data_IF_075473725301
#
_entry.id   IF_075473725301
#
_cell.length_a   1.000
_cell.length_b   1.000
_cell.length_c   1.000
_cell.angle_alpha   90.00
_cell.angle_beta   90.00
_cell.angle_gamma   90.00
#
_symmetry.space_group_name_H-M   'P 1'
#
loop_
_entity.id
_entity.type
_entity.pdbx_description
1 polymer ?
#
# COMPACT_ATOMS: atom_id res chain seq x y z
N UNK A 1 -13.00 -10.37 -0.14
CA UNK A 1 -11.52 -9.60 -0.58
C UNK A 1 -11.20 -8.97 0.73
N UNK A 2 -10.15 -8.87 0.99
CA UNK A 2 -9.21 -8.01 2.11
C UNK A 2 -9.16 -6.84 1.75
N UNK A 3 -9.37 -5.94 2.82
CA UNK A 3 -9.15 -4.56 2.68
C UNK A 3 -7.64 -3.86 1.75
N UNK A 4 -6.61 -4.31 2.46
CA UNK A 4 -5.54 -4.34 1.70
C UNK A 4 -5.17 -4.63 0.43
N UNK A 5 -5.55 -5.47 0.00
CA UNK A 5 -5.91 -6.09 -1.19
C UNK A 5 -6.78 -5.40 -2.26
N UNK A 6 -7.67 -4.89 -2.10
CA UNK A 6 -8.49 -3.73 -2.55
C UNK A 6 -7.96 -2.27 -2.69
N UNK A 7 -7.13 -2.28 -1.59
CA UNK A 7 -6.28 -0.93 -1.60
C UNK A 7 -4.85 -0.92 -2.52
N UNK A 8 -4.51 -2.11 -2.77
CA UNK A 8 -3.72 -2.47 -3.77
C UNK A 8 -3.62 -2.56 -4.92
N UNK A 9 -5.14 -3.21 -5.38
CA UNK A 9 -5.45 -3.25 -6.68
C UNK A 9 -5.83 -1.67 -7.17
N UNK A 10 -6.64 -1.01 -5.85
CA UNK A 10 -6.80 0.66 -6.49
C UNK A 10 -5.89 1.26 -7.17
N UNK A 11 -4.58 1.68 -5.86
CA UNK A 11 -3.51 1.67 -6.36
C UNK A 11 -2.67 1.65 -7.12
N UNK A 12 -2.72 0.25 -8.00
CA UNK A 12 -2.48 -0.50 -9.41
C UNK A 12 -3.21 0.08 -10.62
N UNK A 13 -4.65 0.00 -10.14
CA UNK A 13 -5.74 0.51 -11.33
C UNK A 13 -4.90 2.20 -11.61
N UNK A 14 -5.21 3.22 -10.57
CA UNK A 14 -4.74 4.38 -10.54
C UNK A 14 -3.63 4.58 -11.80
N UNK A 15 -2.52 3.30 -11.36
CA UNK A 15 -1.39 3.81 -12.06
C UNK A 15 -0.94 2.87 -13.32
N UNK A 16 -1.86 2.21 -13.65
CA UNK A 16 -1.86 1.13 -14.90
C UNK A 16 -2.03 1.91 -16.31
N UNK A 17 -2.56 3.22 -16.22
CA UNK A 17 -2.62 4.10 -17.45
C UNK A 17 -1.46 5.03 -17.82
N UNK A 18 -0.64 5.00 -16.66
CA UNK A 18 0.86 5.60 -16.84
C UNK A 18 1.71 4.87 -17.55
N UNK A 19 2.10 4.92 -18.41
CA UNK A 19 3.64 4.99 -19.51
C UNK A 19 4.90 5.31 -18.88
N UNK A 20 4.78 5.96 -17.93
CA UNK A 20 6.21 6.87 -16.90
C UNK A 20 6.75 5.75 -16.56
N UNK A 21 8.33 5.74 -16.78
CA UNK A 21 9.00 5.02 -16.01
C UNK A 21 9.06 5.14 -14.66
N UNK A 22 8.79 6.46 -13.86
CA UNK A 22 8.51 6.64 -12.67
C UNK A 22 7.09 6.82 -12.25
N UNK A 23 6.59 5.92 -11.51
CA UNK A 23 5.28 5.83 -11.02
C UNK A 23 4.15 6.37 -10.00
N UNK A 24 3.51 6.99 -10.59
CA UNK A 24 2.57 8.15 -9.89
C UNK A 24 2.11 7.96 -8.78
N UNK A 25 2.73 9.30 -7.98
CA UNK A 25 2.46 9.70 -6.65
C UNK A 25 0.81 9.62 -6.45
N UNK A 26 0.25 8.73 -5.55
CA UNK A 26 -0.84 8.31 -5.57
C UNK A 26 -1.48 8.71 -4.36
N UNK A 27 -1.91 9.78 -3.59
CA UNK A 27 -2.58 10.39 -2.34
C UNK A 27 -3.78 9.38 -1.58
N UNK A 28 -3.59 9.35 -0.15
CA UNK A 28 -4.43 8.38 0.39
C UNK A 28 -5.88 8.62 0.40
N UNK A 29 -5.91 10.05 -0.21
CA UNK A 29 -7.37 10.75 -0.70
C UNK A 29 -7.96 10.42 -1.55
N UNK A 30 -7.36 10.02 -2.64
CA UNK A 30 -7.87 9.53 -3.85
C UNK A 30 -8.35 7.78 -4.16
N UNK A 31 -6.97 7.06 -3.22
CA UNK A 31 -7.52 5.86 -2.45
C UNK A 31 -8.74 5.68 -1.62
N UNK A 32 -8.96 6.77 -0.62
CA UNK A 32 -10.06 6.66 -0.23
C UNK A 32 -11.43 6.90 -0.91
N UNK A 33 -11.16 7.73 -1.59
CA UNK A 33 -12.38 8.09 -2.41
C UNK A 33 -12.62 6.50 -3.89
N UNK A 34 -11.80 6.19 -4.07
CA UNK A 34 -12.39 5.13 -4.66
C UNK A 34 -12.12 3.59 -4.15
N UNK A 35 -11.70 3.59 -2.68
CA UNK A 35 -11.51 2.54 -2.01
C UNK A 35 -13.21 2.28 -1.06
N UNK A 36 -13.93 3.39 -0.91
CA UNK A 36 -14.98 3.23 -0.24
C UNK A 36 -14.82 3.43 1.10
N UNK A 37 -13.64 3.55 1.54
CA UNK A 37 -12.64 3.14 2.62
C UNK A 37 -12.15 4.56 3.74
N UNK A 38 -12.15 4.82 5.04
CA UNK A 38 -12.10 5.84 6.07
C UNK A 38 -11.05 6.05 5.94
N UNK A 39 -9.97 7.59 5.69
CA UNK A 39 -8.70 7.28 5.56
C UNK A 39 -7.50 6.83 6.60
N UNK A 40 -8.04 6.59 7.69
CA UNK A 40 -7.22 6.12 8.36
C UNK A 40 -7.13 4.54 8.35
N UNK A 41 -8.61 3.81 7.49
CA UNK A 41 -8.06 2.80 7.57
C UNK A 41 -7.55 2.64 5.86
N UNK A 42 -7.54 3.43 4.60
CA UNK A 42 -6.37 3.20 3.76
C UNK A 42 -5.11 3.76 4.37
N UNK A 43 -4.79 4.49 4.96
CA UNK A 43 -3.07 4.68 5.65
C UNK A 43 -3.11 3.64 6.09
N UNK A 44 -3.43 2.88 7.63
CA UNK A 44 -3.61 1.22 7.95
C UNK A 44 -2.69 0.12 7.04
N UNK A 45 -3.77 0.20 5.89
CA UNK A 45 -3.43 -0.75 5.07
C UNK A 45 -2.25 -0.34 4.26
N UNK A 46 -2.34 0.98 3.40
CA UNK A 46 -0.82 1.49 3.10
C UNK A 46 0.48 0.85 3.62
N UNK A 47 -0.06 1.04 5.16
CA UNK A 47 1.46 0.83 5.83
C UNK A 47 1.57 -0.27 5.93
N UNK A 48 0.57 -1.65 5.88
CA UNK A 48 1.09 -2.68 5.80
C UNK A 48 1.57 -3.24 4.73
N UNK A 49 1.14 -2.61 3.50
CA UNK A 49 1.62 -2.76 1.81
C UNK A 49 2.63 -2.83 2.15
N UNK A 50 3.14 -1.94 2.46
CA UNK A 50 5.14 -1.31 2.56
C UNK A 50 5.66 -2.08 3.56
N UNK A 51 5.27 -2.23 4.45
CA UNK A 51 5.48 -2.85 5.16
C UNK A 51 6.23 -4.88 4.91
N UNK A 52 5.29 -4.90 3.51
CA UNK A 52 5.44 -6.05 2.19
C UNK A 52 6.49 -5.77 1.19
N UNK A 53 6.96 -4.44 0.96
CA UNK A 53 7.52 -3.90 0.06
C UNK A 53 6.56 -3.72 -1.45
N UNK A 54 5.34 -3.71 -1.05
CA UNK A 54 4.51 -3.38 -1.83
C UNK A 54 4.06 -2.19 -2.33
N UNK A 55 4.49 -1.57 -1.53
CA UNK A 55 4.24 0.48 -1.53
C UNK A 55 5.59 0.94 -1.25
N UNK A 56 5.80 2.18 -1.38
CA UNK A 56 6.58 2.60 -1.14
C UNK A 56 6.36 4.22 -0.34
N UNK A 57 5.98 4.59 0.82
CA UNK A 57 5.39 5.96 1.08
C UNK A 57 6.55 6.92 0.61
N UNK A 58 6.19 8.11 0.18
CA UNK A 58 7.18 9.56 0.20
C UNK A 58 6.47 10.22 1.25
N UNK A 59 7.59 11.05 2.56
CA UNK A 59 6.90 11.88 3.06
C UNK A 59 8.10 13.52 2.51
N UNK A 60 7.17 14.23 2.15
CA UNK A 60 7.65 15.62 1.79
C UNK A 60 8.27 15.64 3.00
N UNK A 61 9.13 16.78 3.24
CA UNK A 61 9.80 17.68 4.95
C UNK A 61 8.46 17.96 5.63
N UNK A 62 7.38 18.73 4.92
CA UNK A 62 6.12 19.39 5.16
C UNK A 62 4.98 18.78 4.35
N UNK A 63 5.35 17.86 3.59
CA UNK A 63 4.17 17.77 2.53
C UNK A 63 2.80 16.52 2.83
N UNK A 64 2.08 16.25 2.26
CA UNK A 64 1.55 15.28 2.13
C UNK A 64 2.17 14.21 1.93
N UNK A 65 1.90 12.67 2.61
CA UNK A 65 2.21 11.82 2.16
C UNK A 65 1.73 11.18 0.73
N UNK A 66 2.67 10.64 -0.37
CA UNK A 66 2.39 10.33 -0.93
C UNK A 66 2.62 8.56 -1.21
N UNK A 67 1.85 7.63 -1.83
CA UNK A 67 2.32 6.13 -2.03
C UNK A 67 3.05 5.97 -3.65
N UNK A 68 3.68 5.06 -3.90
CA UNK A 68 4.59 5.31 -5.14
C UNK A 68 4.26 3.07 -5.11
N UNK A 69 4.05 2.46 -5.87
CA UNK A 69 3.65 1.04 -6.15
C UNK A 69 4.91 0.69 -6.47
N UNK A 70 5.31 -0.78 -5.68
CA UNK A 70 6.36 -1.10 -6.25
C UNK A 70 6.71 -2.20 -7.58
N UNK A 71 7.53 -2.68 -8.29
CA UNK A 71 7.62 -3.54 -8.79
C UNK A 71 6.88 -5.04 -8.64
N UNK A 72 7.00 -5.15 -7.07
CA UNK A 72 6.47 -6.19 -6.73
C UNK A 72 5.07 -6.17 -6.08
N UNK A 73 4.86 -5.09 -5.76
CA UNK A 73 3.03 -4.63 -5.65
C UNK A 73 2.38 -4.56 -7.59
N UNK A 74 3.59 -4.37 -8.14
CA UNK A 74 2.41 -4.35 -9.57
C UNK A 74 2.30 -6.01 -10.01
N UNK A 75 3.18 -6.61 -9.61
CA UNK A 75 3.04 -7.82 -9.75
C UNK A 75 2.31 -8.66 -9.08
N UNK A 76 2.02 -8.21 -7.59
CA UNK A 76 1.11 -9.02 -7.13
C UNK A 76 -0.04 -8.85 -7.29
N UNK A 77 -0.32 -7.29 -7.50
CA UNK A 77 -1.91 -6.70 -7.71
C UNK A 77 -2.50 -7.07 -8.79
N UNK A 78 -1.52 -7.93 -10.09
CA UNK A 78 -2.49 -8.67 -11.17
C UNK A 78 -2.55 -10.08 -10.81
N UNK A 79 -1.97 -10.35 -9.56
CA UNK A 79 -2.37 -11.80 -9.20
C UNK A 79 -4.25 -11.60 -8.43
N UNK A 80 -4.60 -12.87 -8.66
CA UNK A 80 -5.89 -13.08 -8.16
C UNK A 80 -6.13 -13.17 -6.95
N UNK A 81 -5.36 -13.88 -6.38
CA UNK A 81 -4.87 -13.66 -4.71
C UNK A 81 -3.82 -13.01 -4.55
N UNK A 82 -3.40 -11.84 -3.68
CA UNK A 82 -2.58 -11.65 -2.60
C UNK A 82 -1.73 -12.45 -1.78
N UNK A 83 -1.04 -12.86 -1.52
CA UNK A 83 -0.21 -13.59 -0.90
C UNK A 83 0.19 -12.70 0.13
N UNK A 84 -0.69 -11.94 0.89
CA UNK A 84 0.06 -10.81 2.13
C UNK A 84 0.26 -12.18 3.33
N UNK A 85 1.53 -12.82 3.02
CA UNK A 85 2.07 -13.69 4.14
C UNK A 85 2.14 -12.97 5.19
N UNK A 86 1.41 -13.26 6.38
CA UNK A 86 1.27 -12.31 7.75
C UNK A 86 2.70 -12.30 8.01
N UNK A 87 3.14 -10.60 7.92
CA UNK A 87 3.81 -10.46 8.93
C UNK A 87 3.13 -10.50 10.02
N UNK A 88 3.31 -11.45 10.69
CA UNK A 88 3.24 -11.35 12.07
C UNK A 88 4.39 -10.78 12.72
N UNK A 89 4.42 -9.52 13.06
CA UNK A 89 5.30 -9.03 14.00
C UNK A 89 5.78 -9.99 14.88
N UNK A 90 6.70 -10.78 14.54
CA UNK A 90 7.65 -11.38 15.39
C UNK A 90 7.99 -10.44 16.65
N UNK A 91 6.82 -9.99 18.06
CA UNK A 91 6.30 -9.47 18.60
C UNK A 91 7.80 -9.38 19.50
N UNK A 92 8.63 -8.71 19.50
CA UNK A 92 10.02 -8.75 20.74
C UNK A 92 9.22 -8.21 21.72
N UNK A 93 8.96 -8.95 22.03
CA UNK A 93 8.54 -9.28 24.09
C UNK A 93 9.48 -10.09 24.36
N UNK A 94 10.76 -9.76 24.06
CA UNK A 94 12.05 -9.91 25.00
C UNK A 94 11.95 -10.15 26.17
N UNK A 95 12.16 -11.19 26.71
CA UNK A 95 11.96 -11.61 28.10
C UNK A 95 12.85 -10.17 29.27
N UNK A 96 12.18 -10.29 30.34
CA UNK A 96 12.55 -10.16 31.53
C UNK A 96 11.83 -10.86 32.73
N UNK A 97 12.48 -11.77 33.17
CA UNK A 97 12.67 -12.52 34.13
C UNK A 97 12.07 -12.56 35.13
#
# INVERSE_FOLDING_TARGET
MRAEEKVLRIIYNLVKGDGSPVHLPVAPETICQTAGLPLERVQACCKVLENHGYVTSSRGINGPVYYYITKAGMAEAKKSNLSLYFFSQANPSRRRV
#
